data_IF_580183941988
#
_entry.id   IF_580183941988
#
_cell.length_a   1.000
_cell.length_b   1.000
_cell.length_c   1.000
_cell.angle_alpha   90.00
_cell.angle_beta   90.00
_cell.angle_gamma   90.00
#
_symmetry.space_group_name_H-M   'P 1'
#
loop_
_entity.id
_entity.type
_entity.pdbx_description
1 polymer ?
#
# COMPACT_ATOMS: atom_id res chain seq x y z
N UNK A 1 -24.22 -36.83 47.79
CA UNK A 1 -24.02 -37.48 46.30
C UNK A 1 -22.59 -37.52 47.37
N UNK A 2 -21.95 -38.88 47.45
CA UNK A 2 -20.14 -38.24 47.64
C UNK A 2 -19.53 -38.65 46.42
N UNK A 3 -19.13 -37.65 46.15
CA UNK A 3 -17.91 -37.82 44.60
C UNK A 3 -16.23 -38.58 45.70
N UNK A 4 -16.71 -39.54 44.59
CA UNK A 4 -15.47 -40.65 45.18
C UNK A 4 -14.10 -39.74 44.71
N UNK A 5 -12.66 -40.32 45.26
CA UNK A 5 -11.69 -39.80 45.03
C UNK A 5 -11.11 -39.76 43.59
N UNK A 6 -11.41 -40.76 42.60
CA UNK A 6 -11.10 -41.06 41.34
C UNK A 6 -11.75 -39.70 40.58
N UNK A 7 -13.12 -39.13 40.85
CA UNK A 7 -14.10 -37.86 40.86
C UNK A 7 -13.37 -36.74 41.02
N UNK A 8 -12.91 -36.83 41.65
CA UNK A 8 -11.50 -35.33 42.19
C UNK A 8 -10.81 -35.40 41.62
N UNK A 9 -9.92 -36.42 41.63
CA UNK A 9 -8.75 -36.12 40.84
C UNK A 9 -9.12 -35.97 39.00
N UNK A 10 -10.19 -36.57 38.47
CA UNK A 10 -10.11 -35.76 37.09
C UNK A 10 -11.01 -34.56 37.15
N UNK A 11 -11.99 -33.82 38.04
CA UNK A 11 -12.04 -32.45 38.24
C UNK A 11 -10.79 -31.81 38.43
N UNK A 12 -10.03 -32.30 39.25
CA UNK A 12 -8.44 -31.44 39.35
C UNK A 12 -7.57 -31.23 37.91
N UNK A 13 -7.37 -32.36 37.26
CA UNK A 13 -6.81 -32.40 35.63
C UNK A 13 -7.70 -31.86 34.73
N UNK A 14 -9.29 -31.46 35.12
CA UNK A 14 -9.76 -30.91 33.90
C UNK A 14 -9.82 -29.15 34.19
N UNK A 15 -9.83 -28.74 35.71
CA UNK A 15 -9.05 -27.64 36.15
C UNK A 15 -7.68 -26.76 35.70
N UNK A 16 -7.07 -27.84 36.03
CA UNK A 16 -5.46 -27.59 35.14
C UNK A 16 -5.24 -27.31 33.71
N UNK A 17 -6.12 -28.70 33.13
CA UNK A 17 -5.61 -28.14 31.39
C UNK A 17 -6.79 -27.23 30.73
N UNK A 18 -7.76 -26.47 31.51
CA UNK A 18 -8.34 -25.57 31.25
C UNK A 18 -7.50 -24.14 31.94
N UNK A 19 -6.43 -24.13 33.15
CA UNK A 19 -5.96 -23.46 33.48
C UNK A 19 -4.75 -23.04 31.99
N UNK A 20 -4.19 -23.99 31.72
CA UNK A 20 -3.13 -24.21 30.70
C UNK A 20 -3.99 -23.62 29.87
N UNK A 21 -4.73 -24.21 28.84
CA UNK A 21 -5.28 -23.64 27.47
C UNK A 21 -5.89 -21.99 27.77
N UNK A 22 -6.41 -21.09 29.07
CA UNK A 22 -6.55 -19.66 29.46
C UNK A 22 -5.28 -19.19 29.64
N UNK A 23 -4.21 -19.83 30.34
CA UNK A 23 -2.96 -19.21 30.17
C UNK A 23 -1.78 -18.90 28.71
N UNK A 24 -2.02 -20.06 28.21
CA UNK A 24 -1.78 -20.24 26.87
C UNK A 24 -1.94 -19.73 25.77
N UNK A 25 -3.86 -19.26 25.48
CA UNK A 25 -4.14 -18.86 24.70
C UNK A 25 -4.06 -16.89 25.16
N UNK A 26 -3.97 -17.09 26.24
CA UNK A 26 -3.58 -15.11 26.96
C UNK A 26 -2.21 -14.87 27.29
N UNK A 27 -1.47 -15.78 27.10
CA UNK A 27 -0.20 -15.35 26.72
C UNK A 27 0.06 -15.30 24.90
N UNK A 28 -0.62 -16.10 24.49
CA UNK A 28 -0.50 -15.95 22.48
C UNK A 28 -1.40 -14.77 22.14
N UNK A 29 -2.27 -14.20 22.70
CA UNK A 29 -2.91 -13.13 22.51
C UNK A 29 -2.18 -11.63 23.32
N UNK A 30 -1.56 -11.83 24.39
CA UNK A 30 -1.18 -10.62 24.67
C UNK A 30 0.24 -10.84 23.68
N UNK A 31 1.41 -11.61 23.67
CA UNK A 31 2.24 -11.61 22.60
C UNK A 31 1.93 -11.11 21.38
N UNK A 32 0.61 -11.22 20.74
CA UNK A 32 0.46 -11.03 19.56
C UNK A 32 0.44 -9.45 19.43
N UNK A 33 -0.29 -9.14 20.85
CA UNK A 33 -0.74 -7.98 20.64
C UNK A 33 0.44 -6.86 21.10
N UNK A 34 1.31 -7.48 21.79
CA UNK A 34 2.91 -7.23 21.52
C UNK A 34 3.71 -6.78 20.64
N UNK A 35 3.31 -8.18 19.94
CA UNK A 35 4.17 -7.67 18.63
C UNK A 35 3.52 -7.09 17.85
N UNK A 36 2.09 -6.93 17.45
CA UNK A 36 1.14 -6.22 17.01
C UNK A 36 1.79 -4.64 17.05
N UNK A 37 1.41 -3.88 18.16
CA UNK A 37 1.96 -2.66 19.04
C UNK A 37 2.88 -2.00 18.74
N UNK A 38 4.25 -2.73 18.19
CA UNK A 38 5.84 -2.79 17.63
C UNK A 38 5.45 -2.62 16.35
N UNK A 39 4.54 -2.42 15.93
CA UNK A 39 4.10 -2.69 13.91
C UNK A 39 3.62 -1.74 13.40
N UNK A 40 2.83 -0.49 14.24
CA UNK A 40 1.63 0.49 13.61
C UNK A 40 2.42 1.41 13.51
N UNK A 41 3.38 2.09 13.67
CA UNK A 41 3.70 3.85 13.33
C UNK A 41 5.39 4.08 13.34
N UNK A 42 6.13 2.93 13.13
CA UNK A 42 7.12 3.64 12.88
C UNK A 42 7.57 4.45 11.31
N UNK A 43 7.58 5.68 11.52
CA UNK A 43 8.09 6.55 10.46
C UNK A 43 6.88 7.35 9.85
N UNK A 44 5.65 7.52 10.61
CA UNK A 44 4.79 8.78 10.23
C UNK A 44 4.79 9.47 11.01
N UNK A 45 5.29 10.65 10.11
CA UNK A 45 5.63 12.25 10.51
C UNK A 45 4.29 12.74 10.63
N UNK A 46 4.14 13.16 11.34
CA UNK A 46 2.88 14.80 11.47
C UNK A 46 3.21 15.70 11.36
N UNK A 47 2.89 16.82 10.46
CA UNK A 47 2.99 18.42 10.16
C UNK A 47 2.20 18.61 11.37
N UNK A 48 2.38 20.03 12.11
CA UNK A 48 2.00 20.64 13.13
C UNK A 48 0.40 20.78 12.66
N UNK A 49 -0.46 20.99 13.46
CA UNK A 49 -1.87 21.14 13.41
C UNK A 49 -2.31 22.44 13.08
N UNK A 50 -3.12 22.28 12.10
CA UNK A 50 -4.03 23.43 11.18
C UNK A 50 -4.38 24.97 12.17
N UNK A 51 -3.84 26.00 12.24
CA UNK A 51 -4.63 26.88 13.13
C UNK A 51 -6.24 27.49 12.56
N UNK A 52 -7.12 27.54 13.34
CA UNK A 52 -8.13 28.33 12.90
C UNK A 52 -8.19 28.72 11.77
N UNK A 53 -8.85 28.62 11.02
CA UNK A 53 -9.05 29.65 9.19
C UNK A 53 -7.71 29.38 8.34
N UNK A 54 -6.43 28.26 8.63
CA UNK A 54 -5.63 28.20 7.43
C UNK A 54 -6.08 27.49 6.91
N UNK A 55 -5.70 27.24 5.66
CA UNK A 55 -5.98 26.13 4.62
C UNK A 55 -4.91 25.09 4.35
N UNK A 56 -5.02 23.76 4.56
CA UNK A 56 -3.88 22.70 4.61
C UNK A 56 -3.63 22.78 3.49
N UNK A 57 -4.15 23.09 2.11
CA UNK A 57 -3.44 23.19 0.67
C UNK A 57 -2.78 23.82 0.24
N UNK A 58 -2.75 24.82 1.26
CA UNK A 58 -1.61 26.13 1.22
C UNK A 58 -0.30 25.98 2.15
N UNK A 59 -0.60 25.54 3.18
CA UNK A 59 0.25 25.99 4.91
C UNK A 59 0.87 24.25 4.58
N UNK A 60 0.20 23.13 4.23
CA UNK A 60 0.81 22.16 4.54
C UNK A 60 0.91 21.50 5.90
N UNK A 61 -0.03 22.16 6.92
CA UNK A 61 -0.73 21.77 8.31
C UNK A 61 -1.59 20.74 8.19
N UNK A 62 -1.82 19.66 9.03
CA UNK A 62 -2.03 18.57 9.55
C UNK A 62 -3.52 18.90 9.80
N UNK A 63 -4.55 18.50 9.08
CA UNK A 63 -6.29 18.86 9.54
C UNK A 63 -6.85 17.43 9.82
N UNK A 64 -6.54 17.01 11.30
CA UNK A 64 -7.17 16.43 12.16
C UNK A 64 -8.86 15.61 12.14
N UNK A 65 -9.06 16.60 11.46
CA UNK A 65 -10.89 16.26 12.11
C UNK A 65 -11.67 16.23 10.18
N UNK A 66 -10.22 15.72 9.00
CA UNK A 66 -10.72 15.62 8.15
C UNK A 66 -9.86 14.29 7.22
N UNK A 67 -8.92 13.79 8.12
CA UNK A 67 -7.95 12.63 8.11
C UNK A 67 -8.47 11.10 8.64
N UNK A 68 -9.22 10.45 7.34
CA UNK A 68 -9.16 9.13 8.02
C UNK A 68 -8.40 7.75 8.48
N UNK A 69 -8.68 7.00 8.69
CA UNK A 69 -7.62 6.20 9.55
C UNK A 69 -7.03 5.10 8.34
N UNK A 70 -7.89 5.17 7.40
CA UNK A 70 -7.39 4.66 6.24
C UNK A 70 -6.03 5.28 5.36
N UNK A 71 -6.65 6.23 5.19
CA UNK A 71 -5.78 7.20 4.51
C UNK A 71 -4.12 7.22 5.32
N UNK A 72 -4.13 7.34 6.37
CA UNK A 72 -2.85 7.02 7.35
C UNK A 72 -2.31 5.52 7.09
N UNK A 73 -3.32 4.55 6.89
CA UNK A 73 -2.60 3.13 6.63
C UNK A 73 -1.91 3.19 4.93
N UNK A 74 -2.76 3.42 3.99
CA UNK A 74 -2.55 3.45 2.75
C UNK A 74 -1.49 4.15 2.43
N UNK A 75 -0.90 5.44 3.26
CA UNK A 75 0.27 5.93 3.25
C UNK A 75 1.50 5.31 3.93
N UNK A 76 1.00 4.42 4.71
CA UNK A 76 2.44 3.41 5.38
C UNK A 76 2.67 2.18 4.36
N UNK A 77 1.60 1.85 3.31
CA UNK A 77 2.14 0.65 2.77
C UNK A 77 2.73 1.56 1.16
N UNK A 78 3.19 2.98 1.00
CA UNK A 78 3.25 3.04 -0.15
C UNK A 78 2.47 3.87 -0.85
N UNK A 79 1.48 4.39 -0.32
CA UNK A 79 0.35 5.22 -1.00
C UNK A 79 0.30 6.49 -0.66
N UNK A 80 -0.85 7.30 -2.04
CA UNK A 80 -0.49 8.64 -1.23
C UNK A 80 -0.79 8.92 -0.19
N UNK A 81 0.06 10.04 0.47
CA UNK A 81 -0.64 10.17 2.36
C UNK A 81 -1.17 11.19 1.99
N UNK A 82 -1.92 11.51 3.15
CA UNK A 82 -2.88 12.74 3.39
C UNK A 82 -1.74 14.12 3.60
N UNK A 83 -2.63 15.47 3.35
CA UNK A 83 -1.82 16.93 3.47
C UNK A 83 -1.53 16.56 5.32
N UNK A 84 0.25 17.18 4.95
CA UNK A 84 0.19 17.21 6.76
C UNK A 84 1.03 15.88 7.34
N UNK A 85 0.82 15.24 6.47
CA UNK A 85 1.16 13.54 6.80
C UNK A 85 2.18 12.99 5.80
N UNK A 86 3.04 13.22 6.46
CA UNK A 86 4.20 12.11 5.75
C UNK A 86 4.89 10.49 6.32
N UNK A 87 5.42 9.99 5.40
CA UNK A 87 6.11 8.62 5.71
C UNK A 87 7.73 9.04 5.42
N UNK A 88 8.76 8.62 6.86
CA UNK A 88 9.57 8.86 6.52
C UNK A 88 10.24 7.42 7.29
N UNK A 89 10.61 6.09 6.47
CA UNK A 89 10.58 5.29 6.86
C UNK A 89 12.10 5.23 7.74
N UNK A 90 12.12 4.57 9.29
CA UNK A 90 13.33 4.38 9.81
C UNK A 90 14.05 2.94 8.80
N UNK A 91 14.58 2.78 8.00
CA UNK A 91 15.94 2.67 7.29
C UNK A 91 16.77 3.72 7.17
N UNK A 92 17.73 3.92 8.17
CA UNK A 92 19.79 4.10 7.85
C UNK A 92 19.69 3.78 5.88
N UNK A 93 18.81 3.93 5.36
CA UNK A 93 19.75 4.22 4.11
C UNK A 93 20.86 4.91 4.36
N UNK A 94 21.83 4.33 4.13
CA UNK A 94 23.48 5.02 3.98
C UNK A 94 23.20 5.51 2.86
N UNK A 95 23.88 6.73 2.23
CA UNK A 95 24.17 7.40 1.24
C UNK A 95 25.17 6.66 0.74
N UNK A 96 24.91 5.16 0.13
CA UNK A 96 26.62 4.53 -0.10
C UNK A 96 26.18 4.80 -2.02
N UNK A 97 27.58 5.46 -2.06
CA UNK A 97 27.57 5.90 -3.85
C UNK A 97 27.79 4.90 -4.55
N UNK A 98 27.59 3.78 -4.02
CA UNK A 98 27.99 2.79 -4.97
C UNK A 98 27.25 1.58 -5.85
N UNK A 99 26.43 1.87 -6.08
CA UNK A 99 25.06 1.19 -6.83
C UNK A 99 25.31 1.88 -8.65
N UNK A 100 26.23 1.31 -9.43
CA UNK A 100 26.77 2.20 -10.97
C UNK A 100 25.01 1.05 -11.77
N UNK A 101 24.07 1.47 -11.49
CA UNK A 101 23.06 1.12 -11.99
C UNK A 101 22.33 2.02 -12.89
N UNK A 102 22.41 2.32 -13.73
CA UNK A 102 21.88 3.63 -15.14
C UNK A 102 20.25 3.79 -14.82
N UNK A 103 20.18 4.67 -15.08
CA UNK A 103 18.52 5.41 -15.63
C UNK A 103 17.48 5.22 -14.35
N UNK A 104 17.81 5.44 -13.51
CA UNK A 104 16.17 5.90 -13.43
C UNK A 104 15.44 7.39 -12.13
N UNK A 105 14.81 8.27 -12.68
CA UNK A 105 13.60 8.97 -12.17
C UNK A 105 14.32 9.86 -10.48
N UNK A 106 13.91 11.02 -10.67
CA UNK A 106 14.29 11.99 -10.16
C UNK A 106 13.02 12.39 -8.56
N UNK A 107 13.30 11.13 -7.83
CA UNK A 107 12.72 11.14 -6.25
C UNK A 107 13.35 11.32 -5.49
N UNK A 108 14.13 12.39 -5.70
CA UNK A 108 14.94 12.83 -4.12
C UNK A 108 13.99 13.31 -3.58
N UNK A 109 13.29 12.74 -1.93
CA UNK A 109 13.27 12.90 -0.75
C UNK A 109 14.04 14.34 -0.89
N UNK A 110 13.77 15.64 -0.08
CA UNK A 110 13.75 16.22 0.85
C UNK A 110 15.15 15.73 1.93
N UNK A 111 15.34 14.95 2.03
CA UNK A 111 16.34 14.51 3.07
C UNK A 111 17.79 14.49 2.43
N UNK A 112 17.53 14.25 1.32
CA UNK A 112 19.17 14.29 0.47
C UNK A 112 19.40 16.02 0.24
N UNK A 113 18.63 16.33 0.41
CA UNK A 113 18.95 18.07 0.19
C UNK A 113 19.75 18.75 1.31
N UNK A 114 20.06 17.77 2.40
CA UNK A 114 20.31 19.09 3.55
C UNK A 114 21.37 18.30 3.96
N UNK A 115 22.76 18.32 2.79
CA UNK A 115 23.94 18.13 3.27
C UNK A 115 24.83 19.03 1.87
N UNK A 116 23.98 19.66 0.99
CA UNK A 116 24.52 20.55 -0.15
C UNK A 116 25.05 21.78 0.51
N UNK A 117 24.32 22.49 1.63
CA UNK A 117 24.67 23.97 1.67
C UNK A 117 25.50 23.92 2.80
N UNK A 118 25.96 22.82 3.54
CA UNK A 118 27.03 22.67 5.13
C UNK A 118 28.86 22.15 4.12
N UNK A 119 28.72 21.30 3.09
CA UNK A 119 29.91 21.19 3.20
C UNK A 119 30.43 22.46 1.60
N UNK A 120 29.69 23.19 1.06
CA UNK A 120 30.02 24.13 0.48
C UNK A 120 30.40 25.13 1.28
N UNK A 121 30.40 25.48 2.65
CA UNK A 121 31.34 25.65 3.49
C UNK A 121 32.82 25.48 4.13
N UNK A 122 32.71 23.99 3.32
CA UNK A 122 33.95 23.51 4.45
C UNK A 122 34.83 22.96 3.14
N UNK A 123 34.66 23.38 1.97
CA UNK A 123 35.89 23.17 1.10
C UNK A 123 36.59 23.78 0.48
N UNK A 124 36.40 25.32 0.69
CA UNK A 124 37.62 26.59 0.60
C UNK A 124 36.34 27.47 -0.55
N UNK A 125 37.61 28.13 -0.98
CA UNK A 125 36.70 29.23 -2.01
C UNK A 125 36.74 28.43 -3.35
N UNK A 126 35.57 28.50 -4.12
CA UNK A 126 34.77 27.78 -5.20
C UNK A 126 36.27 28.01 -6.28
N UNK A 127 37.21 26.65 -7.09
CA UNK A 127 37.90 27.53 -8.29
C UNK A 127 37.53 28.05 -9.07
N UNK A 128 37.25 28.91 -9.53
CA UNK A 128 36.64 29.58 -10.45
C UNK A 128 37.02 29.31 -11.82
N UNK A 129 37.73 28.15 -12.00
CA UNK A 129 38.24 27.77 -13.33
C UNK A 129 37.16 26.91 -14.29
N UNK A 130 37.13 27.60 -15.27
CA UNK A 130 36.17 27.13 -16.49
C UNK A 130 37.19 27.20 -17.85
N UNK A 131 37.74 25.76 -18.03
CA UNK A 131 38.78 25.81 -18.99
C UNK A 131 38.28 25.55 -20.29
N UNK A 132 37.09 25.20 -20.57
CA UNK A 132 36.64 25.29 -21.96
C UNK A 132 35.57 26.53 -22.53
N UNK A 133 35.57 27.43 -21.10
CA UNK A 133 34.75 28.54 -21.21
C UNK A 133 33.49 28.49 -21.92
N UNK A 134 32.45 27.38 -21.39
CA UNK A 134 31.31 27.03 -21.59
C UNK A 134 30.13 27.70 -20.62
N UNK A 135 30.65 28.02 -19.72
CA UNK A 135 30.02 28.48 -18.50
C UNK A 135 29.84 27.68 -17.25
N UNK A 136 30.17 26.63 -17.44
CA UNK A 136 30.63 25.60 -16.35
C UNK A 136 31.33 25.33 -15.65
N UNK A 137 31.61 25.77 -14.24
CA UNK A 137 33.17 25.91 -13.59
C UNK A 137 33.63 24.32 -14.12
N UNK A 138 35.07 23.85 -14.07
CA UNK A 138 35.74 22.63 -13.73
C UNK A 138 35.43 22.00 -13.05
N UNK A 139 34.87 22.51 -11.46
CA UNK A 139 34.54 21.76 -9.96
C UNK A 139 33.17 21.10 -10.24
N UNK A 140 32.47 21.31 -11.35
CA UNK A 140 30.98 21.25 -11.33
C UNK A 140 30.56 20.72 -12.85
N UNK A 141 31.84 20.63 -13.57
CA UNK A 141 31.50 20.45 -15.58
C UNK A 141 32.63 18.37 -15.50
N UNK A 142 31.37 17.89 -16.17
CA UNK A 142 31.94 16.44 -16.23
C UNK A 142 33.15 15.98 -17.30
N UNK A 143 32.73 16.71 -17.95
CA UNK A 143 33.95 17.63 -19.03
C UNK A 143 34.77 18.59 -19.51
N UNK A 144 35.55 19.19 -18.38
CA UNK A 144 36.26 20.17 -18.11
C UNK A 144 37.53 21.08 -19.34
N UNK A 145 37.27 20.37 -20.42
CA UNK A 145 38.03 20.05 -21.53
C UNK A 145 37.55 20.39 -22.39
N UNK A 146 36.42 20.38 -22.98
CA UNK A 146 35.40 19.70 -24.24
C UNK A 146 33.87 20.37 -23.48
N UNK A 147 33.91 21.67 -23.93
CA UNK A 147 32.87 22.90 -23.87
C UNK A 147 31.29 22.20 -24.67
N UNK A 148 30.70 22.21 -23.69
CA UNK A 148 29.28 21.79 -23.71
C UNK A 148 28.48 22.54 -24.96
N UNK A 149 27.52 21.78 -25.86
CA UNK A 149 26.59 22.57 -26.88
C UNK A 149 25.09 22.05 -26.33
N UNK A 150 25.21 23.53 -26.40
CA UNK A 150 23.40 23.90 -26.03
C UNK A 150 22.48 23.70 -26.91
N UNK A 151 21.64 22.46 -26.67
CA UNK A 151 20.80 22.17 -27.75
C UNK A 151 19.73 22.01 -26.81
N UNK A 152 19.63 22.12 -25.44
CA UNK A 152 17.96 21.80 -24.87
C UNK A 152 17.91 20.29 -23.78
N UNK A 153 19.24 19.77 -24.29
CA UNK A 153 19.29 18.51 -23.74
C UNK A 153 20.82 18.20 -22.86
N UNK A 154 20.98 17.72 -21.54
CA UNK A 154 21.99 17.73 -20.38
C UNK A 154 22.59 19.02 -20.37
N UNK A 155 22.55 20.55 -20.90
CA UNK A 155 23.03 21.57 -20.69
C UNK A 155 23.65 22.00 -19.74
N UNK A 156 23.11 21.60 -18.41
CA UNK A 156 24.31 21.98 -17.39
C UNK A 156 24.69 20.28 -16.74
N UNK A 157 25.14 19.54 -17.60
CA UNK A 157 26.18 19.00 -17.30
C UNK A 157 27.66 18.54 -17.78
N UNK A 158 27.49 19.76 -18.07
CA UNK A 158 29.14 20.16 -19.55
C UNK A 158 30.19 18.98 -20.06
N UNK A 159 29.30 18.44 -20.69
CA UNK A 159 29.34 17.78 -21.71
C UNK A 159 28.95 17.68 -23.32
N UNK A 160 29.76 17.81 -24.00
CA UNK A 160 29.40 18.02 -25.46
C UNK A 160 28.42 16.69 -25.92
N UNK A 161 27.57 16.52 -25.89
CA UNK A 161 26.68 15.56 -26.33
C UNK A 161 27.14 14.95 -28.08
N UNK A 162 28.18 14.45 -28.16
CA UNK A 162 28.79 13.40 -28.86
C UNK A 162 27.79 12.73 -30.33
N UNK A 163 26.39 12.73 -29.45
CA UNK A 163 25.75 11.90 -30.30
C UNK A 163 24.66 12.65 -30.89
N UNK A 164 25.10 13.36 -31.77
CA UNK A 164 24.25 14.62 -32.80
C UNK A 164 23.06 13.75 -33.47
N UNK A 165 23.00 12.41 -33.43
CA UNK A 165 21.95 11.76 -34.48
C UNK A 165 20.63 11.80 -33.78
N UNK A 166 19.71 12.70 -34.40
CA UNK A 166 18.47 12.59 -33.74
C UNK A 166 17.63 12.32 -35.46
N UNK A 167 17.26 11.19 -35.55
CA UNK A 167 16.99 10.30 -36.72
C UNK A 167 15.83 10.50 -37.75
N UNK A 168 15.33 10.98 -36.50
CA UNK A 168 13.57 11.31 -37.10
C UNK A 168 13.16 13.00 -36.64
N UNK A 169 14.52 13.97 -35.81
CA UNK A 169 14.21 15.43 -36.37
C UNK A 169 13.28 15.60 -34.95
N UNK A 170 12.70 15.00 -33.86
CA UNK A 170 11.71 15.47 -32.75
C UNK A 170 12.69 16.29 -31.90
N UNK A 171 13.35 16.11 -31.72
CA UNK A 171 14.31 17.03 -30.70
C UNK A 171 15.31 16.42 -29.37
N UNK A 172 15.28 14.77 -29.64
CA UNK A 172 15.89 14.02 -29.12
C UNK A 172 16.52 13.07 -29.52
N UNK A 173 18.12 13.03 -29.22
CA UNK A 173 18.59 12.38 -29.47
C UNK A 173 18.56 10.49 -29.56
N UNK A 174 19.09 10.18 -30.86
CA UNK A 174 19.17 8.92 -30.47
C UNK A 174 19.31 7.85 -29.71
N UNK A 175 20.36 8.53 -28.86
CA UNK A 175 20.92 7.77 -27.39
C UNK A 175 19.85 7.70 -26.53
N UNK A 176 18.96 8.46 -26.19
CA UNK A 176 17.69 8.37 -25.81
C UNK A 176 16.27 8.75 -26.05
N UNK A 177 16.12 8.81 -27.39
CA UNK A 177 14.98 8.35 -27.87
C UNK A 177 14.41 7.17 -27.74
N UNK A 178 13.16 6.59 -27.40
CA UNK A 178 12.87 4.71 -27.52
C UNK A 178 12.95 4.49 -28.76
N UNK A 179 12.46 5.20 -29.52
CA UNK A 179 11.73 5.57 -30.87
C UNK A 179 12.57 6.17 -31.77
N UNK A 180 14.00 5.51 -32.06
CA UNK A 180 15.02 6.98 -33.12
C UNK A 180 14.33 6.96 -34.56
N UNK A 181 13.50 6.69 -34.86
CA UNK A 181 12.78 6.66 -36.42
C UNK A 181 11.57 6.87 -36.42
N UNK A 182 10.59 7.35 -35.55
CA UNK A 182 9.38 7.61 -34.89
C UNK A 182 9.25 9.04 -34.39
N UNK A 183 9.33 10.01 -34.79
CA UNK A 183 9.46 11.17 -34.45
C UNK A 183 8.01 11.78 -33.76
N UNK A 184 8.50 11.89 -32.14
CA UNK A 184 7.43 12.30 -31.35
C UNK A 184 6.61 13.38 -31.81
N UNK A 185 5.01 13.70 -31.38
CA UNK A 185 4.28 14.15 -31.62
C UNK A 185 4.09 15.60 -30.67
N UNK A 186 4.26 15.38 -29.69
CA UNK A 186 4.38 16.55 -28.34
C UNK A 186 2.70 16.98 -27.82
N UNK A 187 2.32 16.10 -27.89
CA UNK A 187 0.56 16.25 -27.44
C UNK A 187 0.71 16.73 -25.99
N UNK A 188 1.67 16.47 -25.27
CA UNK A 188 1.01 16.49 -23.58
C UNK A 188 1.12 15.68 -22.65
N UNK A 189 0.78 14.26 -23.64
CA UNK A 189 1.05 12.58 -23.13
C UNK A 189 2.67 12.17 -23.39
N UNK A 190 3.19 11.70 -22.54
CA UNK A 190 4.90 10.66 -22.49
C UNK A 190 5.40 11.58 -23.21
N UNK A 191 5.30 12.79 -23.57
CA UNK A 191 6.61 13.83 -24.57
C UNK A 191 8.12 13.55 -24.27
N UNK A 192 8.42 13.00 -22.93
CA UNK A 192 9.82 12.59 -22.58
C UNK A 192 10.62 11.42 -23.04
N UNK A 193 9.29 10.44 -23.95
CA UNK A 193 10.11 9.40 -23.91
C UNK A 193 10.82 9.01 -25.63
N UNK A 194 10.50 10.21 -26.72
CA UNK A 194 10.50 10.55 -27.86
C UNK A 194 9.62 9.13 -29.15
N UNK A 195 8.86 8.50 -28.37
CA UNK A 195 8.21 8.09 -29.24
C UNK A 195 6.27 8.55 -29.03
N UNK A 196 5.72 8.51 -30.57
CA UNK A 196 4.41 8.88 -30.38
C UNK A 196 3.54 8.26 -29.87
N UNK A 197 2.72 8.89 -29.17
CA UNK A 197 1.87 8.65 -28.59
C UNK A 197 0.27 8.09 -29.55
N UNK A 198 0.47 6.38 -30.24
CA UNK A 198 -0.83 5.90 -30.84
C UNK A 198 -1.71 5.46 -29.66
N UNK A 199 -2.72 5.64 -30.16
CA UNK A 199 -4.18 4.96 -29.81
C UNK A 199 -4.84 4.71 -30.77
N UNK A 200 -5.30 3.87 -31.24
CA UNK A 200 -5.80 3.28 -32.15
C UNK A 200 -6.98 2.93 -32.63
N UNK A 201 -7.73 3.09 -31.24
CA UNK A 201 -9.04 2.99 -31.61
C UNK A 201 -9.95 3.98 -30.50
N UNK A 202 -9.20 5.12 -30.14
CA UNK A 202 -9.46 6.13 -29.67
C UNK A 202 -9.62 6.13 -28.37
N UNK A 203 -9.34 4.89 -27.18
CA UNK A 203 -10.03 5.03 -26.28
C UNK A 203 -9.35 5.66 -25.56
N UNK A 204 -8.58 6.24 -24.75
CA UNK A 204 -8.04 7.10 -24.42
C UNK A 204 -6.56 5.70 -23.66
N UNK A 205 -6.63 4.77 -23.78
CA UNK A 205 -4.98 4.05 -23.36
C UNK A 205 -4.43 3.90 -24.88
N UNK A 206 -3.05 3.47 -24.50
CA UNK A 206 -2.37 3.83 -25.84
C UNK A 206 -1.73 2.25 -26.03
N UNK A 207 -1.49 2.06 -27.25
CA UNK A 207 -1.23 0.81 -27.92
C UNK A 207 -0.33 -0.46 -27.00
N UNK A 208 0.73 0.41 -26.13
CA UNK A 208 1.08 -0.27 -25.96
C UNK A 208 0.54 -0.70 -24.40
N UNK A 209 -0.45 -0.28 -23.89
CA UNK A 209 -0.95 -0.15 -22.51
C UNK A 209 -2.48 -1.23 -22.83
N UNK A 210 -2.65 -1.09 -23.67
CA UNK A 210 -4.30 -1.45 -24.36
C UNK A 210 -4.05 -3.26 -24.75
N UNK A 211 -4.61 -3.89 -24.41
CA UNK A 211 -4.66 -5.34 -24.83
C UNK A 211 -5.34 -5.64 -26.03
N UNK A 212 -6.44 -4.65 -25.94
CA UNK A 212 -7.11 -5.09 -27.81
C UNK A 212 -6.94 -3.47 -28.35
N UNK A 213 -6.10 -3.63 -28.69
CA UNK A 213 -5.13 -2.10 -29.60
C UNK A 213 -6.61 -2.17 -30.76
N UNK A 214 -7.61 -2.68 -31.03
CA UNK A 214 -8.65 -2.43 -32.20
C UNK A 214 -9.93 -2.14 -31.83
N UNK A 215 -10.01 -2.34 -30.31
CA UNK A 215 -11.72 -2.54 -30.08
C UNK A 215 -11.22 -1.18 -28.78
N UNK A 216 -12.41 -0.69 -29.04
CA UNK A 216 -12.61 0.52 -28.20
C UNK A 216 -12.76 -0.20 -26.65
N UNK A 217 -12.67 0.51 -25.50
CA UNK A 217 -13.28 0.30 -24.29
C UNK A 217 -14.21 0.74 -24.04
N UNK A 218 -15.01 -0.21 -23.20
CA UNK A 218 -16.56 0.20 -22.28
C UNK A 218 -16.34 0.76 -21.03
N UNK A 219 -16.20 1.94 -20.67
CA UNK A 219 -16.01 2.55 -19.51
C UNK A 219 -17.09 2.05 -18.74
N UNK A 220 -17.59 1.06 -18.22
CA UNK A 220 -18.33 0.83 -17.24
C UNK A 220 -18.01 0.59 -15.59
N UNK A 221 -16.87 0.73 -15.08
CA UNK A 221 -16.54 0.61 -13.84
C UNK A 221 -15.70 -0.90 -13.45
N UNK A 222 -15.58 -1.56 -14.81
CA UNK A 222 -15.43 -3.03 -14.72
C UNK A 222 -13.99 -3.14 -15.75
N UNK A 223 -12.66 -3.53 -14.86
CA UNK A 223 -11.41 -3.72 -15.74
C UNK A 223 -11.23 -2.33 -17.26
N UNK A 224 -11.64 -1.32 -16.49
CA UNK A 224 -11.54 0.08 -17.21
C UNK A 224 -9.96 0.51 -17.80
N UNK A 225 -9.51 -0.15 -17.13
CA UNK A 225 -7.72 0.40 -17.46
C UNK A 225 -7.18 -1.12 -18.29
N UNK A 226 -7.45 -2.27 -18.55
CA UNK A 226 -6.48 -3.19 -19.53
C UNK A 226 -7.26 -2.66 -21.03
N UNK A 227 -7.79 -1.72 -21.46
CA UNK A 227 -8.10 -1.35 -22.99
C UNK A 227 -9.27 -2.02 -23.65
N UNK A 228 -9.71 -3.69 -22.70
CA UNK A 228 -10.67 -4.84 -23.82
C UNK A 228 -12.10 -4.53 -23.55
N UNK A 229 -13.21 -4.14 -24.45
CA UNK A 229 -14.26 -4.08 -24.10
C UNK A 229 -14.95 -5.22 -23.19
N UNK A 230 -15.25 -4.63 -21.66
CA UNK A 230 -15.98 -5.81 -21.14
C UNK A 230 -17.60 -5.92 -21.26
N UNK A 231 -18.09 -6.91 -21.32
CA UNK A 231 -19.67 -7.27 -21.48
C UNK A 231 -20.21 -6.58 -19.76
N UNK A 232 -20.98 -5.92 -20.05
CA UNK A 232 -21.83 -4.97 -18.60
C UNK A 232 -21.74 -6.93 -17.27
N UNK A 233 -21.16 -6.09 -16.12
CA UNK A 233 -21.81 -6.97 -14.66
C UNK A 233 -23.40 -6.61 -15.31
N UNK A 234 -23.86 -7.53 -15.35
CA UNK A 234 -25.40 -7.81 -15.71
C UNK A 234 -26.31 -7.42 -14.39
N UNK A 235 -26.72 -5.82 -14.99
CA UNK A 235 -27.89 -5.26 -14.29
C UNK A 235 -28.25 -6.74 -13.21
N UNK A 236 -28.49 -6.09 -12.40
CA UNK A 236 -29.10 -6.81 -11.30
C UNK A 236 -30.78 -6.73 -11.92
N UNK A 237 -31.21 -7.24 -12.48
CA UNK A 237 -32.81 -7.34 -12.64
C UNK A 237 -33.13 -8.53 -11.79
N UNK A 238 -33.78 -7.93 -11.10
CA UNK A 238 -34.32 -8.61 -10.27
C UNK A 238 -34.51 -10.43 -10.49
N UNK A 239 -33.48 -11.38 -9.54
CA UNK A 239 -33.43 -12.80 -9.49
C UNK A 239 -34.91 -12.83 -9.38
N UNK A 240 -35.51 -13.98 -10.34
CA UNK A 240 -36.90 -14.31 -9.50
C UNK A 240 -36.89 -14.77 -8.38
N UNK A 241 -37.88 -14.77 -7.57
CA UNK A 241 -37.87 -15.28 -6.42
C UNK A 241 -38.01 -16.83 -6.44
N UNK A 242 -37.24 -17.45 -6.60
CA UNK A 242 -37.00 -18.84 -6.63
C UNK A 242 -37.93 -19.54 -5.49
N UNK A 243 -38.94 -20.04 -5.86
CA UNK A 243 -39.94 -20.64 -5.05
C UNK A 243 -39.19 -22.08 -4.43
N UNK A 244 -38.83 -21.68 -3.80
CA UNK A 244 -38.21 -23.65 -2.73
C UNK A 244 -38.74 -24.63 -2.82
N UNK A 245 -39.68 -24.62 -2.93
CA UNK A 245 -40.62 -25.56 -3.00
C UNK A 245 -40.95 -26.44 -4.50
N UNK A 246 -40.20 -25.86 -5.90
CA UNK A 246 -39.65 -26.85 -6.87
C UNK A 246 -38.66 -27.37 -6.92
N UNK A 247 -37.60 -26.63 -6.30
CA UNK A 247 -36.51 -27.36 -5.85
C UNK A 247 -36.35 -28.46 -5.02
N UNK A 248 -37.35 -28.81 -4.17
CA UNK A 248 -37.19 -30.02 -3.81
C UNK A 248 -38.35 -30.94 -4.51
N UNK A 249 -39.53 -30.86 -5.17
CA UNK A 249 -40.06 -31.61 -5.69
C UNK A 249 -39.49 -32.34 -7.36
N UNK A 250 -38.65 -31.08 -8.33
CA UNK A 250 -37.89 -32.03 -9.15
C UNK A 250 -36.23 -31.59 -8.42
N UNK A 251 -35.55 -32.58 -7.93
CA UNK A 251 -33.99 -32.29 -8.13
C UNK A 251 -33.37 -32.70 -9.33
N UNK A 252 -32.70 -32.28 -9.76
CA UNK A 252 -32.31 -32.24 -11.52
C UNK A 252 -30.96 -33.50 -11.23
N UNK A 253 -30.93 -34.14 -11.74
CA UNK A 253 -29.84 -35.77 -11.81
C UNK A 253 -28.84 -35.13 -12.69
N UNK A 254 -27.93 -34.70 -11.77
CA UNK A 254 -26.46 -33.78 -12.26
C UNK A 254 -25.65 -35.19 -12.10
N UNK A 255 -25.41 -35.87 -13.63
CA UNK A 255 -24.40 -36.66 -13.19
C UNK A 255 -22.80 -36.06 -13.30
N UNK A 256 -22.51 -35.78 -12.09
CA UNK A 256 -21.14 -35.14 -12.20
C UNK A 256 -20.24 -35.57 -12.89
N UNK A 257 -19.73 -34.10 -13.69
CA UNK A 257 -18.27 -34.45 -13.78
C UNK A 257 -17.31 -33.41 -13.88
N UNK A 258 -16.34 -33.64 -12.74
CA UNK A 258 -15.08 -33.22 -12.70
C UNK A 258 -14.76 -31.99 -12.92
N UNK A 259 -14.74 -30.59 -12.98
CA UNK A 259 -13.88 -29.83 -13.30
C UNK A 259 -13.23 -28.92 -11.83
N UNK A 260 -12.19 -29.05 -11.37
CA UNK A 260 -11.14 -28.58 -10.61
C UNK A 260 -11.33 -27.19 -9.62
N UNK A 261 -10.91 -27.43 -8.92
CA UNK A 261 -11.21 -26.36 -7.29
C UNK A 261 -10.37 -25.22 -7.89
N UNK A 262 -10.42 -23.92 -7.36
CA UNK A 262 -9.61 -23.01 -6.65
C UNK A 262 -9.77 -21.65 -8.29
N UNK A 263 -10.58 -21.12 -8.26
CA UNK A 263 -10.75 -19.57 -8.82
C UNK A 263 -12.18 -19.07 -9.30
N UNK A 264 -12.80 -18.95 -8.82
CA UNK A 264 -14.84 -18.25 -8.84
C UNK A 264 -14.93 -18.72 -7.48
N UNK A 265 -14.83 -17.38 -6.37
CA UNK A 265 -16.45 -16.96 -5.78
C UNK A 265 -15.74 -15.81 -5.30
N UNK A 266 -15.00 -14.65 -5.98
CA UNK A 266 -15.16 -13.33 -5.98
C UNK A 266 -16.61 -12.76 -5.10
N UNK A 267 -16.94 -13.36 -3.88
CA UNK A 267 -18.19 -12.54 -3.09
C UNK A 267 -17.37 -11.41 -2.64
N UNK A 268 -17.82 -10.17 -2.62
CA UNK A 268 -17.03 -9.47 -1.84
C UNK A 268 -18.22 -9.13 -0.69
N UNK A 269 -17.91 -9.56 0.41
CA UNK A 269 -18.07 -9.71 1.72
C UNK A 269 -18.25 -8.24 1.68
N UNK A 270 -19.57 -7.36 1.67
CA UNK A 270 -19.79 -6.36 2.78
C UNK A 270 -19.56 -6.46 3.54
N UNK A 271 -18.74 -5.40 3.55
CA UNK A 271 -17.92 -5.01 5.00
C UNK A 271 -18.35 -5.12 5.94
N UNK A 272 -18.46 -6.20 7.20
CA UNK A 272 -19.13 -6.41 7.99
C UNK A 272 -17.94 -5.78 9.06
N UNK A 273 -17.74 -4.41 9.25
CA UNK A 273 -16.84 -3.33 10.05
C UNK A 273 -16.50 -4.84 11.41
N UNK A 274 -15.66 -5.30 11.45
CA UNK A 274 -15.55 -6.33 12.01
C UNK A 274 -14.72 -5.76 13.57
N UNK A 275 -14.72 -4.67 13.89
CA UNK A 275 -14.46 -3.68 14.82
C UNK A 275 -15.28 -3.72 15.41
N UNK A 276 -16.78 -4.12 15.49
CA UNK A 276 -18.09 -4.18 16.05
C UNK A 276 -18.07 -5.65 17.02
N UNK A 277 -17.85 -6.48 16.07
CA UNK A 277 -17.91 -7.88 16.25
C UNK A 277 -17.12 -8.66 17.01
N UNK A 278 -15.37 -8.07 17.42
CA UNK A 278 -14.51 -8.56 18.42
C UNK A 278 -14.91 -8.14 19.67
N UNK A 279 -15.87 -6.97 19.85
CA UNK A 279 -16.43 -6.20 21.32
C UNK A 279 -17.36 -7.56 21.40
N UNK A 280 -18.35 -7.81 20.64
CA UNK A 280 -19.35 -8.27 20.97
C UNK A 280 -18.98 -9.89 21.97
N UNK A 281 -17.98 -10.75 20.83
CA UNK A 281 -17.91 -11.78 21.30
C UNK A 281 -16.37 -11.85 22.47
N UNK A 282 -15.74 -10.85 22.41
CA UNK A 282 -14.87 -10.60 23.78
C UNK A 282 -15.89 -10.22 25.49
N UNK A 283 -16.49 -9.41 25.23
CA UNK A 283 -17.74 -9.13 25.85
C UNK A 283 -18.51 -10.08 26.36
N UNK A 284 -19.18 -10.97 25.39
CA UNK A 284 -19.87 -12.19 25.58
C UNK A 284 -18.60 -13.40 26.59
N UNK A 285 -17.14 -13.29 26.47
CA UNK A 285 -16.25 -14.37 26.66
C UNK A 285 -16.12 -14.29 28.21
N UNK A 286 -16.12 -12.40 28.03
CA UNK A 286 -15.91 -12.37 29.79
C UNK A 286 -16.99 -12.77 30.65
N UNK A 287 -18.31 -12.29 30.33
CA UNK A 287 -19.48 -12.58 31.01
C UNK A 287 -19.45 -14.11 31.48
N UNK A 288 -19.63 -14.73 30.07
CA UNK A 288 -19.41 -16.50 30.87
C UNK A 288 -18.45 -16.49 31.69
N UNK A 289 -17.12 -15.90 31.57
CA UNK A 289 -16.26 -16.56 32.82
C UNK A 289 -16.72 -15.51 34.27
N UNK A 290 -17.37 -14.52 34.33
CA UNK A 290 -17.78 -13.83 35.42
C UNK A 290 -18.85 -15.15 36.04
N UNK A 291 -20.09 -15.43 35.30
CA UNK A 291 -20.78 -16.13 35.52
C UNK A 291 -20.44 -17.68 36.10
N UNK A 292 -20.06 -18.09 35.60
CA UNK A 292 -18.75 -19.23 36.01
C UNK A 292 -18.17 -19.27 37.32
N UNK A 293 -17.49 -18.02 37.61
CA UNK A 293 -16.93 -17.60 38.84
C UNK A 293 -17.80 -17.52 39.83
N UNK A 294 -18.75 -17.06 39.57
CA UNK A 294 -19.72 -16.49 40.56
C UNK A 294 -20.48 -17.87 40.74
N UNK A 295 -20.71 -19.04 40.04
CA UNK A 295 -21.36 -20.16 39.90
C UNK A 295 -20.58 -20.89 41.68
N UNK A 296 -19.17 -20.72 40.95
CA UNK A 296 -18.27 -21.84 42.25
C UNK A 296 -18.11 -20.99 43.14
N UNK A 297 -18.14 -19.95 43.24
CA UNK A 297 -17.92 -18.75 44.72
C UNK A 297 -19.35 -19.32 45.60
N UNK A 298 -20.64 -19.59 44.74
CA UNK A 298 -22.09 -20.13 45.09
C UNK A 298 -21.79 -21.67 45.87
N UNK A 299 -21.37 -22.46 45.08
CA UNK A 299 -20.97 -23.81 45.13
C UNK A 299 -20.08 -23.71 46.61
N UNK A 300 -19.05 -22.93 46.61
CA UNK A 300 -18.11 -22.95 47.70
C UNK A 300 -18.66 -22.81 49.08
N UNK A 301 -19.32 -21.60 48.89
CA UNK A 301 -19.96 -20.91 49.98
C UNK A 301 -21.25 -22.28 50.60
N UNK A 302 -22.07 -22.98 49.74
CA UNK A 302 -22.91 -23.56 49.82
C UNK A 302 -22.12 -25.04 50.65
N UNK A 303 -21.06 -25.26 50.19
CA UNK A 303 -19.83 -26.43 51.36
C UNK A 303 -19.52 -25.86 52.33
N UNK A 304 -18.82 -24.77 52.20
CA UNK A 304 -18.66 -23.90 54.06
C UNK A 304 -19.71 -24.01 54.71
N UNK A 305 -21.00 -23.43 53.87
CA UNK A 305 -22.45 -23.81 55.19
C UNK A 305 -22.76 -25.05 55.52
N UNK A 306 -22.36 -25.83 54.97
CA UNK A 306 -22.93 -27.14 55.35
C UNK A 306 -21.94 -27.69 56.67
N UNK A 307 -20.80 -27.26 56.62
CA UNK A 307 -19.96 -27.77 57.30
C UNK A 307 -19.96 -27.55 58.86
N UNK A 308 -20.40 -25.74 59.20
CA UNK A 308 -20.92 -25.04 60.24
C UNK A 308 -21.65 -25.69 60.91
N UNK A 309 -22.46 -26.66 60.85
CA UNK A 309 -23.94 -27.39 61.37
C UNK A 309 -24.33 -28.72 61.57
N UNK A 310 -22.34 -29.41 61.59
CA UNK A 310 -22.43 -30.40 62.35
C UNK A 310 -21.67 -30.18 63.36
#
# INVERSE_FOLDING_TARGET
>A
MKITLNQLVIISLFVMIAFILIFFNGVVVLFVIMTFSDFFLDGIVFAPECKAGENPQITGCYDKDNIDGGQIINCLHGGVCPIGVSYEPTQQETCDSTDNAGYEEFALSEACRAETIAELEANGPLDSTDTDEDGIFDVIDKCPYDAETINGYLDLDGCPETSSSDSDGDGLTDAVDQCPNNKEDFNGESDGDGCPDIDTDDDGILDYQDECVLEKEIVNGWFDGDGCPDDEVAETTQLPEVDIIDVIINPPEISASFIDETSVLGFEANTLNLNDTVDSAIILTVIILIIMVLALVMVLKKNLGKKKRR
#
